data_IF_670223239309
#
_entry.id   IF_670223239309
#
_cell.length_a   1.000
_cell.length_b   1.000
_cell.length_c   1.000
_cell.angle_alpha   90.00
_cell.angle_beta   90.00
_cell.angle_gamma   90.00
#
_symmetry.space_group_name_H-M   'P 1'
#
loop_
_entity.id
_entity.type
_entity.pdbx_description
1 polymer ?
#
# COMPACT_ATOMS: atom_id res chain seq x y z
N UNK A 1 43.33 4.85 -46.05
CA UNK A 1 43.49 4.05 -44.78
C UNK A 1 44.41 4.71 -44.42
N UNK A 2 44.03 4.75 -42.96
CA UNK A 2 44.81 5.11 -41.69
C UNK A 2 43.66 5.65 -40.47
N UNK A 3 44.07 4.58 -39.14
CA UNK A 3 43.07 4.72 -38.56
C UNK A 3 42.62 5.79 -37.10
N UNK A 4 41.34 6.04 -36.84
CA UNK A 4 41.58 6.34 -35.36
C UNK A 4 42.37 6.11 -34.51
N UNK A 5 42.90 6.70 -33.48
CA UNK A 5 43.25 6.16 -32.51
C UNK A 5 42.53 6.26 -31.24
N UNK A 6 42.59 5.43 -30.48
CA UNK A 6 41.61 4.82 -29.39
C UNK A 6 42.00 5.74 -28.28
N UNK A 7 41.19 6.97 -27.89
CA UNK A 7 41.11 7.80 -26.36
C UNK A 7 41.37 6.91 -25.09
N UNK A 8 42.94 6.63 -24.73
CA UNK A 8 42.70 5.87 -23.21
C UNK A 8 41.71 6.27 -22.28
N UNK A 9 40.20 5.29 -21.79
CA UNK A 9 39.56 6.10 -20.61
C UNK A 9 40.86 5.84 -19.28
N UNK A 10 40.81 6.97 -18.92
CA UNK A 10 41.18 7.17 -17.06
C UNK A 10 40.28 6.19 -16.49
N UNK A 11 40.82 5.26 -15.56
CA UNK A 11 40.06 4.25 -14.79
C UNK A 11 39.47 4.94 -13.55
N UNK A 12 38.10 5.45 -13.33
CA UNK A 12 37.89 5.89 -11.87
C UNK A 12 38.26 5.02 -10.79
N UNK A 13 38.74 5.59 -9.96
CA UNK A 13 38.92 5.02 -9.15
C UNK A 13 37.86 4.69 -8.24
N UNK A 14 36.88 3.90 -8.04
CA UNK A 14 35.92 4.13 -6.74
C UNK A 14 36.42 3.99 -5.81
N UNK A 15 35.54 4.50 -4.83
CA UNK A 15 35.89 5.41 -3.43
C UNK A 15 35.30 3.87 -2.88
N UNK A 16 36.14 2.95 -1.93
CA UNK A 16 35.84 2.10 -1.08
C UNK A 16 34.85 2.50 -0.14
N UNK A 17 33.71 1.98 -0.65
CA UNK A 17 32.09 1.71 0.73
C UNK A 17 32.95 1.27 1.64
N UNK A 18 32.92 2.54 2.95
CA UNK A 18 33.16 1.84 3.82
C UNK A 18 32.42 0.97 4.78
N UNK A 19 32.63 0.08 4.85
CA UNK A 19 31.73 -1.00 5.24
C UNK A 19 31.07 -0.73 6.87
N UNK A 20 29.81 -0.93 7.39
CA UNK A 20 29.55 0.01 8.99
C UNK A 20 30.13 -0.96 9.52
N UNK A 21 30.46 0.16 10.63
CA UNK A 21 31.32 -0.84 11.92
C UNK A 21 30.63 -2.14 12.47
N UNK A 22 31.81 -2.98 12.34
CA UNK A 22 31.37 -4.40 12.88
C UNK A 22 30.60 -4.30 14.35
N UNK A 23 29.95 -4.50 14.46
CA UNK A 23 28.97 -4.33 16.04
C UNK A 23 30.23 -5.28 17.00
N UNK A 24 30.43 -5.07 18.23
CA UNK A 24 31.09 -5.65 18.45
C UNK A 24 30.06 -7.21 19.53
N UNK A 25 30.50 -8.32 19.89
CA UNK A 25 29.98 -9.31 19.98
C UNK A 25 29.15 -8.81 21.09
N UNK A 26 28.34 -8.65 20.70
CA UNK A 26 27.01 -8.37 22.45
C UNK A 26 26.87 -9.67 22.58
N UNK A 27 26.29 -10.58 23.55
CA UNK A 27 25.90 -11.36 24.64
C UNK A 27 24.54 -11.39 23.80
N UNK A 28 23.92 -12.31 23.92
CA UNK A 28 22.09 -12.16 23.01
C UNK A 28 21.45 -11.61 23.97
N UNK A 29 21.69 -11.74 25.37
CA UNK A 29 20.61 -10.37 26.63
C UNK A 29 21.07 -9.39 26.31
N UNK A 30 22.05 -8.54 25.90
CA UNK A 30 22.78 -7.00 25.76
C UNK A 30 22.30 -6.59 24.28
N UNK A 31 21.96 -8.20 23.20
CA UNK A 31 21.56 -7.10 22.04
C UNK A 31 19.59 -7.30 22.37
N UNK A 32 19.45 -7.85 22.62
CA UNK A 32 17.57 -7.77 23.25
C UNK A 32 17.39 -6.64 23.95
N UNK A 33 18.31 -6.09 24.76
CA UNK A 33 17.88 -4.71 25.62
C UNK A 33 18.03 -3.52 24.99
N UNK A 34 19.37 -3.81 23.81
CA UNK A 34 19.86 -2.82 23.47
C UNK A 34 18.89 -2.51 21.82
N UNK A 35 18.12 -3.54 21.51
CA UNK A 35 17.22 -3.75 20.61
C UNK A 35 15.94 -2.73 21.07
N UNK A 36 15.73 -2.85 22.20
CA UNK A 36 13.92 -2.67 23.24
C UNK A 36 14.23 -1.23 23.24
N UNK A 37 15.61 -0.70 23.54
CA UNK A 37 15.63 0.94 24.14
C UNK A 37 15.65 1.64 22.78
N UNK A 38 15.94 0.89 21.67
CA UNK A 38 16.44 1.38 19.92
C UNK A 38 14.46 1.60 19.93
N UNK A 39 13.84 0.31 19.96
CA UNK A 39 12.67 0.34 19.52
C UNK A 39 11.88 1.97 20.36
N UNK A 40 12.06 1.54 22.05
CA UNK A 40 10.98 2.87 22.76
C UNK A 40 11.33 4.19 21.85
N UNK A 41 12.95 3.90 21.56
CA UNK A 41 12.96 5.38 21.13
C UNK A 41 12.78 5.64 20.17
N UNK A 42 12.32 5.04 19.11
CA UNK A 42 11.50 5.27 17.79
C UNK A 42 9.90 5.48 18.05
N UNK A 43 9.25 4.87 19.21
CA UNK A 43 7.93 5.08 19.89
C UNK A 43 8.16 6.51 20.50
N UNK A 44 9.10 6.91 21.01
CA UNK A 44 9.28 8.30 21.42
C UNK A 44 9.30 9.21 20.96
N UNK A 45 9.71 9.10 19.72
CA UNK A 45 10.08 9.88 18.50
C UNK A 45 8.37 10.14 17.80
N UNK A 46 7.67 9.25 17.51
CA UNK A 46 6.60 8.98 17.12
C UNK A 46 5.06 9.77 18.07
N UNK A 47 5.66 9.68 19.10
CA UNK A 47 5.14 10.28 20.08
C UNK A 47 5.27 11.85 20.36
N UNK A 48 6.12 12.52 20.57
CA UNK A 48 6.85 14.05 20.30
C UNK A 48 6.29 14.85 19.23
N UNK A 49 5.90 13.60 17.59
CA UNK A 49 5.36 14.17 16.97
C UNK A 49 3.96 13.97 16.72
N UNK A 50 3.14 13.47 17.90
CA UNK A 50 1.74 13.17 18.11
C UNK A 50 0.88 12.50 16.86
N UNK A 51 2.29 11.47 16.16
CA UNK A 51 1.61 11.02 15.02
C UNK A 51 1.29 9.30 15.02
N UNK A 52 0.88 9.14 16.70
CA UNK A 52 0.70 8.10 17.22
C UNK A 52 -0.85 7.66 17.75
N UNK A 53 -1.65 8.50 17.35
CA UNK A 53 -3.37 8.30 18.52
C UNK A 53 -4.57 8.50 17.79
N UNK A 54 -4.30 9.13 16.56
CA UNK A 54 -5.69 8.63 16.06
C UNK A 54 -6.37 7.84 15.19
N UNK A 55 -6.27 6.45 16.25
CA UNK A 55 -6.52 4.95 15.08
C UNK A 55 -8.28 5.35 15.40
N UNK A 56 -8.57 5.89 14.47
CA UNK A 56 -10.14 6.10 13.63
C UNK A 56 -10.19 4.69 13.90
N UNK A 57 -11.33 4.15 14.60
CA UNK A 57 -11.77 2.58 13.95
C UNK A 57 -12.65 2.77 12.89
N UNK A 58 -12.56 2.67 11.75
CA UNK A 58 -13.30 2.73 10.66
C UNK A 58 -14.63 1.37 10.76
N UNK A 59 -15.38 1.67 10.59
CA UNK A 59 -15.90 0.61 10.15
C UNK A 59 -16.34 -0.05 8.78
N UNK A 60 -16.64 -1.17 8.86
CA UNK A 60 -16.52 -1.98 7.47
C UNK A 60 -17.38 -1.58 6.11
N UNK A 61 -16.80 -1.16 5.08
CA UNK A 61 -17.53 -0.98 3.70
C UNK A 61 -18.39 -2.84 3.48
N UNK A 62 -19.30 -2.52 3.73
CA UNK A 62 -20.24 -3.77 3.49
C UNK A 62 -21.11 -3.44 2.02
N UNK A 63 -20.86 -4.37 1.04
CA UNK A 63 -21.89 -4.58 -0.38
C UNK A 63 -22.82 -5.97 -0.25
N UNK A 64 -23.92 -5.46 -0.03
CA UNK A 64 -25.28 -6.68 0.14
C UNK A 64 -24.71 -7.94 -1.10
N UNK A 65 -25.03 -9.51 -0.49
CA UNK A 65 -25.07 -10.11 -1.24
C UNK A 65 -26.16 -9.81 -2.46
N UNK A 66 -27.21 -9.66 -2.53
CA UNK A 66 -28.31 -9.25 -3.29
C UNK A 66 -27.45 -8.32 -4.43
N UNK A 67 -26.87 -7.54 -4.36
CA UNK A 67 -26.19 -6.71 -5.18
C UNK A 67 -25.91 -7.47 -6.34
N UNK A 68 -24.91 -8.50 -6.12
CA UNK A 68 -23.89 -9.47 -7.10
C UNK A 68 -25.33 -10.31 -7.67
N UNK A 69 -26.27 -10.70 -7.23
CA UNK A 69 -27.09 -11.97 -8.04
C UNK A 69 -26.20 -13.04 -8.39
N UNK A 70 -25.08 -13.55 -7.59
CA UNK A 70 -24.18 -14.74 -7.87
C UNK A 70 -24.58 -15.91 -7.07
N UNK A 71 -26.00 -16.04 -6.41
CA UNK A 71 -26.76 -17.12 -5.59
C UNK A 71 -25.86 -17.06 -4.29
N UNK A 72 -24.87 -16.53 -4.23
CA UNK A 72 -24.17 -16.38 -2.58
C UNK A 72 -24.78 -15.64 -1.82
N UNK A 73 -25.37 -16.13 -0.83
CA UNK A 73 -26.02 -15.38 0.13
C UNK A 73 -25.02 -15.22 1.54
N UNK A 74 -23.62 -14.29 0.85
CA UNK A 74 -22.69 -13.85 1.94
C UNK A 74 -22.58 -12.44 1.38
N UNK A 75 -22.14 -11.27 2.35
CA UNK A 75 -22.47 -9.75 1.80
C UNK A 75 -20.49 -10.28 2.01
N UNK A 76 -20.04 -9.15 1.07
CA UNK A 76 -18.80 -8.83 0.51
C UNK A 76 -18.26 -7.42 1.48
N UNK A 77 -17.23 -7.79 2.41
CA UNK A 77 -17.53 -6.86 3.51
C UNK A 77 -15.90 -6.50 3.47
N UNK A 78 -15.41 -5.29 3.00
CA UNK A 78 -14.06 -4.62 3.17
C UNK A 78 -13.67 -3.96 4.57
N UNK A 79 -12.93 -4.38 5.11
CA UNK A 79 -12.08 -3.70 5.92
C UNK A 79 -11.02 -3.08 6.18
N UNK A 80 -10.40 -1.92 7.05
CA UNK A 80 -9.30 -0.75 7.32
C UNK A 80 -7.94 -2.26 7.46
N UNK A 81 -7.35 -2.09 7.05
CA UNK A 81 -5.97 -2.89 7.62
C UNK A 81 -5.31 -2.64 8.84
N UNK A 82 -5.51 -3.19 9.57
CA UNK A 82 -5.28 -3.76 11.26
C UNK A 82 -3.95 -2.93 11.56
N UNK A 83 -3.06 -4.09 10.93
CA UNK A 83 -1.52 -4.57 11.03
C UNK A 83 -1.09 -3.46 10.17
N UNK A 84 0.47 -3.68 10.52
CA UNK A 84 1.40 -2.15 10.45
C UNK A 84 1.53 -2.81 8.65
N UNK A 85 2.12 -4.09 8.72
CA UNK A 85 1.98 -4.51 7.13
C UNK A 85 1.16 -4.22 6.06
N UNK A 86 -0.23 -4.86 6.29
CA UNK A 86 -0.85 -4.97 5.55
C UNK A 86 -1.35 -2.89 5.46
N UNK A 87 -1.30 -2.03 6.10
CA UNK A 87 -1.43 -0.61 5.91
C UNK A 87 -0.42 -0.28 4.76
N UNK A 88 1.14 -0.95 5.17
CA UNK A 88 2.34 -0.26 4.34
C UNK A 88 1.68 -1.27 2.98
N UNK A 89 1.24 -2.24 3.11
CA UNK A 89 0.65 -2.68 1.62
C UNK A 89 -0.12 -1.64 0.85
N UNK A 90 -1.34 -1.46 1.30
CA UNK A 90 -2.18 -0.59 1.00
C UNK A 90 -2.01 0.58 0.72
N UNK A 91 -1.36 1.16 1.37
CA UNK A 91 -0.62 2.33 0.94
C UNK A 91 0.25 2.36 0.05
N UNK A 92 0.97 1.33 -0.78
CA UNK A 92 1.75 0.74 -1.96
C UNK A 92 1.22 0.48 -2.51
N UNK A 93 0.13 -0.35 -2.94
CA UNK A 93 -1.37 -0.83 -3.73
C UNK A 93 -1.83 0.44 -4.25
N UNK A 94 -2.45 1.58 -3.42
CA UNK A 94 -2.67 2.81 -3.62
C UNK A 94 -1.86 3.63 -4.67
N UNK A 95 -0.66 4.01 -4.25
CA UNK A 95 0.55 4.67 -4.57
C UNK A 95 0.71 4.07 -6.26
N UNK A 96 0.35 2.86 -6.04
CA UNK A 96 1.09 2.51 -7.51
C UNK A 96 -0.30 2.11 -8.47
N UNK A 97 -1.08 2.38 -8.20
CA UNK A 97 -2.44 2.39 -8.67
C UNK A 97 -2.97 0.95 -9.27
N UNK A 98 -2.62 0.10 -8.01
CA UNK A 98 -2.70 -1.55 -8.12
C UNK A 98 -4.61 -1.41 -7.35
N UNK A 99 -5.62 -1.04 -8.02
CA UNK A 99 -6.43 -1.25 -7.62
C UNK A 99 -7.65 -2.86 -7.70
N UNK A 100 -6.51 -4.04 -8.36
CA UNK A 100 -6.87 -5.16 -7.64
C UNK A 100 -5.99 -5.98 -6.21
N UNK A 101 -5.01 -5.18 -5.91
CA UNK A 101 -4.28 -5.60 -5.21
C UNK A 101 -4.86 -4.64 -3.81
N UNK A 102 -5.64 -2.79 -4.03
CA UNK A 102 -6.43 -2.49 -2.75
C UNK A 102 -7.73 -3.64 -3.01
N UNK A 103 -8.50 -4.27 -3.80
CA UNK A 103 -9.51 -4.79 -2.90
C UNK A 103 -8.79 -6.42 -2.35
N UNK A 104 -7.87 -7.03 -2.74
CA UNK A 104 -7.65 -7.96 -2.15
C UNK A 104 -6.93 -7.80 -0.94
N UNK A 105 -6.39 -6.77 -0.43
CA UNK A 105 -5.99 -6.12 1.08
C UNK A 105 -7.36 -5.81 1.76
N UNK A 106 -7.98 -5.24 1.42
CA UNK A 106 -9.23 -4.80 1.71
C UNK A 106 -10.22 -5.76 2.23
N UNK A 107 -10.92 -6.85 1.31
CA UNK A 107 -11.99 -8.04 1.30
C UNK A 107 -11.26 -9.46 1.03
N UNK A 108 -10.07 -9.07 0.58
CA UNK A 108 -9.55 -10.84 0.01
C UNK A 108 -9.80 -10.74 -1.35
N UNK A 109 -9.07 -12.12 -1.35
CA UNK A 109 -9.09 -12.69 -3.07
C UNK A 109 -10.55 -12.95 -3.29
N UNK A 110 -11.59 -13.08 -2.47
CA UNK A 110 -13.31 -13.99 -2.54
C UNK A 110 -13.70 -12.77 -2.76
N UNK A 111 -13.76 -11.37 -2.21
CA UNK A 111 -14.35 -10.28 -2.57
C UNK A 111 -13.60 -9.90 -4.00
N UNK A 112 -12.52 -9.36 -4.34
CA UNK A 112 -12.21 -9.02 -6.00
C UNK A 112 -12.63 -9.95 -6.78
N UNK A 113 -12.90 -11.58 -6.58
CA UNK A 113 -13.62 -12.07 -7.68
C UNK A 113 -14.98 -11.85 -7.66
N UNK A 114 -15.61 -11.67 -6.84
CA UNK A 114 -17.08 -11.51 -6.11
C UNK A 114 -17.43 -10.45 -7.07
N UNK A 115 -16.88 -9.18 -6.68
CA UNK A 115 -16.85 -7.82 -7.53
C UNK A 115 -16.73 -7.87 -8.88
N UNK A 116 -15.87 -8.47 -9.12
CA UNK A 116 -15.56 -8.77 -10.76
C UNK A 116 -16.52 -9.23 -11.68
N UNK A 117 -16.90 -10.32 -10.94
CA UNK A 117 -17.78 -10.88 -11.64
C UNK A 117 -19.29 -10.20 -11.25
N UNK A 118 -19.59 -9.13 -10.56
CA UNK A 118 -20.83 -8.84 -10.40
C UNK A 118 -21.23 -7.51 -11.67
N UNK A 119 -20.15 -6.89 -12.15
CA UNK A 119 -19.50 -6.18 -12.28
C UNK A 119 -19.70 -6.47 -13.94
N UNK A 120 -19.06 -7.22 -14.41
CA UNK A 120 -19.29 -8.21 -15.73
C UNK A 120 -20.68 -8.60 -16.01
N UNK A 121 -21.50 -8.91 -15.00
CA UNK A 121 -22.82 -9.47 -15.15
C UNK A 121 -23.56 -8.15 -15.74
N UNK A 122 -23.74 -7.20 -15.15
CA UNK A 122 -24.23 -5.86 -14.49
C UNK A 122 -24.00 -5.41 -16.21
N UNK A 123 -22.75 -5.33 -16.82
CA UNK A 123 -22.27 -4.64 -17.78
C UNK A 123 -23.01 -5.62 -19.02
N UNK A 124 -23.17 -6.87 -19.08
CA UNK A 124 -23.67 -7.81 -20.25
C UNK A 124 -25.35 -7.45 -20.34
N UNK A 125 -25.41 -7.12 -19.28
CA UNK A 125 -27.28 -7.22 -19.08
C UNK A 125 -27.78 -5.24 -19.57
N UNK A 126 -26.35 -4.63 -19.30
CA UNK A 126 -26.72 -3.55 -19.57
C UNK A 126 -26.03 -2.45 -20.77
N UNK A 127 -24.97 -2.94 -21.05
CA UNK A 127 -23.83 -2.45 -22.03
C UNK A 127 -23.16 -1.06 -21.69
N UNK A 128 -23.25 -1.05 -19.92
CA UNK A 128 -22.28 -1.05 -18.83
C UNK A 128 -20.46 -0.87 -19.39
N UNK A 129 -19.86 0.29 -18.76
CA UNK A 129 -18.63 -0.15 -18.68
C UNK A 129 -18.29 -0.75 -17.14
N UNK A 130 -17.71 -2.23 -17.38
CA UNK A 130 -17.40 -2.67 -15.81
C UNK A 130 -16.28 -2.20 -15.25
N UNK A 131 -15.20 -1.57 -16.24
CA UNK A 131 -13.94 -1.69 -15.84
C UNK A 131 -13.95 0.11 -14.97
N UNK A 132 -14.96 0.82 -15.12
CA UNK A 132 -15.34 2.52 -14.87
C UNK A 132 -15.94 1.71 -13.98
N UNK A 133 -17.10 1.14 -13.47
CA UNK A 133 -17.41 1.08 -12.58
C UNK A 133 -16.52 -0.04 -10.70
N UNK A 134 -15.32 -0.30 -11.36
CA UNK A 134 -14.70 -1.45 -11.04
C UNK A 134 -13.63 0.08 -10.30
N UNK A 135 -13.37 0.35 -10.77
CA UNK A 135 -12.57 1.86 -10.70
C UNK A 135 -12.98 3.14 -9.61
N UNK A 136 -14.46 3.33 -9.94
CA UNK A 136 -15.63 3.58 -9.18
C UNK A 136 -15.48 3.40 -7.67
N UNK A 137 -15.66 1.86 -7.28
CA UNK A 137 -15.76 1.09 -6.11
C UNK A 137 -14.53 1.70 -5.28
N UNK A 138 -13.22 1.15 -6.44
CA UNK A 138 -11.78 1.68 -5.55
C UNK A 138 -11.87 2.84 -5.10
N UNK A 139 -11.85 3.66 -5.76
CA UNK A 139 -11.93 5.55 -5.08
C UNK A 139 -12.85 5.11 -3.91
N UNK A 140 -13.87 5.04 -4.07
CA UNK A 140 -14.71 4.79 -3.14
C UNK A 140 -13.95 4.50 -1.88
N UNK A 141 -13.48 3.10 -1.93
CA UNK A 141 -13.07 2.33 -0.93
C UNK A 141 -11.61 3.02 -0.39
N UNK A 142 -11.08 3.66 -0.82
CA UNK A 142 -9.62 4.27 -0.60
C UNK A 142 -9.91 5.78 0.03
N UNK A 143 -11.63 6.29 -0.50
CA UNK A 143 -11.68 7.78 0.74
C UNK A 143 -12.07 6.86 1.53
N UNK A 144 -13.44 6.35 1.62
CA UNK A 144 -13.42 5.83 2.91
C UNK A 144 -12.96 5.31 4.04
N UNK A 145 -11.47 4.14 3.22
CA UNK A 145 -10.65 4.08 4.55
C UNK A 145 -9.40 5.38 4.96
N UNK A 146 -9.40 5.97 4.00
CA UNK A 146 -8.45 6.87 3.86
C UNK A 146 -8.83 8.59 4.61
N UNK A 147 -10.05 8.30 4.61
CA UNK A 147 -10.82 10.06 4.71
C UNK A 147 -10.90 10.72 3.44
N UNK A 148 -11.62 12.11 3.07
CA UNK A 148 -11.85 13.00 2.54
C UNK A 148 -10.54 13.77 2.49
N UNK A 149 -10.34 13.44 1.51
CA UNK A 149 -8.76 13.63 0.84
C UNK A 149 -7.67 13.01 0.48
N UNK A 150 -8.20 11.71 0.34
CA UNK A 150 -6.73 10.66 -0.21
C UNK A 150 -7.05 10.78 -1.96
N UNK A 151 -8.58 11.15 -2.70
CA UNK A 151 -8.69 11.36 -3.90
C UNK A 151 -7.97 12.14 -4.67
N UNK A 152 -7.31 13.71 -3.81
CA UNK A 152 -6.26 14.15 -4.70
C UNK A 152 -5.19 14.25 -5.14
N UNK A 153 -5.36 12.73 -5.96
CA UNK A 153 -3.50 12.54 -6.71
C UNK A 153 -4.32 12.06 -8.27
N UNK A 154 -4.32 12.85 -8.56
CA UNK A 154 -3.34 12.75 -9.94
C UNK A 154 -3.01 14.71 -9.99
N UNK A 155 -1.15 14.70 -10.14
CA UNK A 155 -0.48 15.52 -10.17
C UNK A 155 -0.41 17.14 -9.73
N UNK A 156 -0.63 17.50 -8.47
CA UNK A 156 -0.41 18.37 -7.42
C UNK A 156 0.96 18.16 -6.71
N UNK A 157 1.84 19.01 -6.74
CA UNK A 157 2.89 19.73 -6.08
C UNK A 157 2.98 21.04 -6.96
N UNK A 158 2.78 22.28 -5.88
CA UNK A 158 3.88 22.81 -5.25
C UNK A 158 3.30 23.06 -3.82
N UNK A 159 4.41 22.90 -2.98
CA UNK A 159 4.45 23.41 -1.65
C UNK A 159 4.49 25.46 -2.05
N UNK A 160 3.89 25.90 -1.22
CA UNK A 160 3.81 27.52 -0.57
C UNK A 160 2.40 27.92 -1.36
#
# INVERSE_FOLDING_TARGET
MSAPTARKSTARKSTAKKAAPKAAERTEDERIEANIEQFEGFRERARSMKLGKKRVELEPYVITADTFGDGIDEDVVFTAPKDLRRKIDFNRAVAAGDFPGVLEILGGTLALNRVINGFERYAQSTGADAEEMFIGLCYTLINYFRGQGAADVPGGTPAS
#
